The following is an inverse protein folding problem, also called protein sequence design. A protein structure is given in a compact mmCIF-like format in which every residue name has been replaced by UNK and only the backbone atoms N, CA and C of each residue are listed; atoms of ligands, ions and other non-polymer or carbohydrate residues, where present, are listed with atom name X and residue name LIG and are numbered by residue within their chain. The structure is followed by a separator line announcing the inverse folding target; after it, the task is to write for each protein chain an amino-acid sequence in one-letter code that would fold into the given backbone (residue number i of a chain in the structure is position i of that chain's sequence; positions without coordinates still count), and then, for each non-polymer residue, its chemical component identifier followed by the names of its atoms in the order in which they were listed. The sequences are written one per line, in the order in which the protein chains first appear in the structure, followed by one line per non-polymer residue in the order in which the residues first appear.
data_IF_119929946043
#
_entry.id   IF_119929946043
#
_cell.length_a   1.000
_cell.length_b   1.000
_cell.length_c   1.000
_cell.angle_alpha   90.00
_cell.angle_beta   90.00
_cell.angle_gamma   90.00
#
_symmetry.space_group_name_H-M   'P 1'
#
loop_
_entity.id
_entity.type
_entity.pdbx_description
1 polymer ?
#
# COMPACT_ATOMS: atom_id res chain seq x y z
N UNK A 1 -38.92 -18.89 -8.77
CA UNK A 1 -37.71 -18.18 -7.69
C UNK A 1 -36.74 -18.11 -8.33
N UNK A 2 -36.72 -16.77 -8.67
CA UNK A 2 -35.77 -15.69 -9.29
C UNK A 2 -34.78 -15.67 -8.36
N UNK A 3 -33.67 -15.53 -8.41
CA UNK A 3 -32.48 -15.09 -7.07
C UNK A 3 -31.87 -13.45 -7.65
N UNK A 4 -32.49 -12.74 -6.83
CA UNK A 4 -31.88 -11.63 -7.35
C UNK A 4 -30.66 -11.87 -6.37
N UNK A 5 -29.62 -11.62 -6.96
CA UNK A 5 -28.50 -11.30 -7.50
C UNK A 5 -28.41 -9.67 -6.93
N UNK A 6 -28.72 -9.67 -5.72
CA UNK A 6 -28.67 -8.01 -4.96
C UNK A 6 -26.88 -8.04 -5.48
N UNK A 7 -26.81 -7.27 -6.72
CA UNK A 7 -25.27 -6.49 -7.13
C UNK A 7 -25.24 -5.58 -5.76
N UNK A 8 -24.42 -5.76 -4.87
CA UNK A 8 -24.62 -5.10 -3.24
C UNK A 8 -23.76 -4.20 -3.51
N UNK A 9 -24.56 -3.02 -3.53
CA UNK A 9 -23.91 -1.41 -3.94
C UNK A 9 -23.13 -1.46 -2.74
N UNK A 10 -21.16 -1.03 -3.38
CA UNK A 10 -20.07 -0.99 -2.89
C UNK A 10 -20.55 -0.14 -1.78
N UNK A 11 -20.20 -0.64 -0.21
CA UNK A 11 -20.39 -0.32 0.99
C UNK A 11 -19.35 0.66 1.07
N UNK A 12 -18.52 0.59 0.71
CA UNK A 12 -17.12 1.60 0.95
C UNK A 12 -16.89 2.44 -0.19
N UNK A 13 -17.52 3.57 -0.32
CA UNK A 13 -17.64 4.43 -1.87
C UNK A 13 -16.28 5.70 -2.08
N UNK A 14 -16.19 5.62 -3.20
CA UNK A 14 -15.10 6.75 -3.35
C UNK A 14 -13.11 6.02 -3.86
N UNK A 15 -12.81 4.97 -3.37
CA UNK A 15 -11.75 4.87 -3.05
C UNK A 15 -11.56 4.31 -4.56
N UNK A 16 -10.50 5.12 -4.60
CA UNK A 16 -9.55 5.58 -6.27
C UNK A 16 -8.44 4.61 -6.36
N UNK A 17 -7.73 4.29 -5.18
CA UNK A 17 -6.79 3.28 -5.48
C UNK A 17 -6.20 3.04 -3.93
N UNK A 18 -5.43 1.42 -4.04
CA UNK A 18 -4.88 0.87 -3.10
C UNK A 18 -3.43 1.04 -2.64
N UNK A 19 -3.02 1.37 -1.23
CA UNK A 19 -1.85 1.60 -0.48
C UNK A 19 -1.46 -0.05 0.04
N UNK A 20 -0.13 -0.23 0.23
CA UNK A 20 0.58 -1.04 1.17
C UNK A 20 1.75 -0.69 1.28
N UNK A 21 2.31 -1.31 2.12
CA UNK A 21 3.73 -1.58 2.56
C UNK A 21 4.71 -2.56 1.36
N UNK A 22 6.37 -2.27 0.90
CA UNK A 22 6.92 -2.86 0.48
C UNK A 22 8.04 -3.11 0.91
N UNK A 23 8.46 -3.93 1.54
CA UNK A 23 9.90 -4.77 1.65
C UNK A 23 10.44 -5.41 0.46
N UNK A 24 11.47 -5.31 -0.08
CA UNK A 24 12.57 -5.37 -0.77
C UNK A 24 13.99 -6.05 -0.03
N UNK A 25 14.35 -7.10 -0.20
CA UNK A 25 15.39 -7.51 0.12
C UNK A 25 16.76 -7.02 -0.20
N UNK A 26 17.51 -6.90 0.90
CA UNK A 26 18.88 -6.27 0.03
C UNK A 26 20.41 -7.00 0.77
N UNK A 27 21.42 -6.83 -0.26
CA UNK A 27 22.60 -7.58 -0.14
C UNK A 27 23.07 -6.70 1.54
N UNK A 28 23.30 -7.70 2.39
CA UNK A 28 23.92 -7.43 3.68
C UNK A 28 25.10 -6.13 3.72
N UNK A 29 25.19 -5.23 4.24
CA UNK A 29 26.04 -4.24 4.05
C UNK A 29 27.26 -4.79 5.12
N UNK A 30 28.36 -4.73 5.01
CA UNK A 30 29.75 -4.99 6.06
C UNK A 30 29.46 -3.99 7.19
N UNK A 31 29.39 -3.16 7.16
CA UNK A 31 28.89 -1.79 7.98
C UNK A 31 27.73 -2.18 8.84
N UNK A 32 28.52 -2.28 10.03
CA UNK A 32 27.20 -3.17 11.44
C UNK A 32 25.87 -2.02 11.41
N UNK A 33 26.66 -0.22 11.32
CA UNK A 33 25.53 0.71 11.73
C UNK A 33 24.78 0.30 10.30
N UNK A 34 25.21 0.45 8.83
CA UNK A 34 24.31 0.13 7.52
C UNK A 34 23.27 -1.25 7.66
N UNK A 35 23.91 -2.24 8.29
CA UNK A 35 23.18 -2.96 8.65
C UNK A 35 22.14 -2.91 9.96
N UNK A 36 22.37 -2.87 10.72
CA UNK A 36 21.58 -2.20 11.46
C UNK A 36 20.10 -1.39 11.51
N UNK A 37 20.44 -0.29 10.20
CA UNK A 37 19.57 0.30 9.85
C UNK A 37 18.48 -0.37 9.41
N UNK A 38 18.73 -0.78 8.36
CA UNK A 38 18.40 -1.60 7.22
C UNK A 38 17.57 -3.23 7.41
N UNK A 39 17.77 -3.50 8.50
CA UNK A 39 17.38 -4.31 9.94
C UNK A 39 15.90 -4.73 10.27
N UNK A 40 14.81 -5.02 9.61
CA UNK A 40 13.71 -5.17 9.61
C UNK A 40 13.29 -6.11 11.11
N UNK A 41 13.06 -5.79 12.13
CA UNK A 41 12.78 -6.65 13.72
C UNK A 41 11.61 -7.70 13.01
N UNK A 42 10.79 -7.32 12.34
CA UNK A 42 9.50 -8.17 12.30
C UNK A 42 10.24 -9.01 11.09
N UNK A 43 11.10 -8.84 10.21
CA UNK A 43 11.21 -9.69 8.89
C UNK A 43 12.13 -10.88 9.48
N UNK A 44 13.31 -10.39 10.25
CA UNK A 44 14.53 -11.10 10.83
C UNK A 44 15.30 -11.07 9.25
N UNK A 45 15.42 -9.62 8.96
CA UNK A 45 16.37 -9.66 7.70
C UNK A 45 16.56 -8.38 7.09
N UNK A 46 17.68 -8.16 6.36
CA UNK A 46 17.98 -6.80 5.73
C UNK A 46 16.69 -6.35 4.71
N UNK A 47 16.38 -5.20 5.30
CA UNK A 47 15.21 -4.75 3.75
C UNK A 47 15.22 -3.23 3.71
N UNK A 48 14.89 -2.95 2.19
CA UNK A 48 14.99 -1.56 1.62
C UNK A 48 13.41 -1.67 2.09
N UNK A 49 12.76 -0.83 2.83
CA UNK A 49 11.22 -0.66 2.79
C UNK A 49 10.43 0.86 2.27
N UNK A 50 9.47 0.48 1.47
CA UNK A 50 8.77 1.43 1.06
C UNK A 50 7.69 1.00 0.68
N UNK A 51 6.49 2.07 0.28
CA UNK A 51 5.11 1.68 -0.19
C UNK A 51 4.59 2.20 -1.41
N UNK A 52 3.76 1.53 -1.98
CA UNK A 52 3.66 1.81 -3.16
C UNK A 52 2.03 1.54 -3.12
N UNK A 53 1.48 2.79 -4.29
CA UNK A 53 -0.25 2.90 -4.54
C UNK A 53 -0.90 2.64 -6.02
N UNK A 54 -1.16 1.61 -5.63
CA UNK A 54 -1.79 1.73 -7.27
C UNK A 54 -3.50 1.47 -7.50
N UNK A 55 -3.35 2.33 -8.67
CA UNK A 55 -4.79 2.88 -9.24
C UNK A 55 -5.58 1.59 -9.40
N UNK A 56 -7.46 1.81 -9.56
CA UNK A 56 -7.84 1.13 -10.17
C UNK A 56 -7.64 0.13 -10.89
N UNK A 57 -6.73 1.03 -12.07
CA UNK A 57 -6.37 0.35 -13.44
C UNK A 57 -4.72 -0.89 -13.70
N UNK A 58 -4.55 -1.17 -12.40
CA UNK A 58 -3.46 -1.38 -11.57
C UNK A 58 -1.89 -0.68 -12.24
N UNK A 59 -2.35 0.41 -12.25
CA UNK A 59 -1.04 1.34 -12.44
C UNK A 59 -0.54 1.74 -11.50
N UNK A 60 1.19 1.61 -11.03
CA UNK A 60 1.68 2.69 -9.98
C UNK A 60 1.68 4.44 -10.10
N UNK A 61 0.76 4.70 -9.20
CA UNK A 61 0.10 6.20 -9.55
C UNK A 61 0.84 6.93 -8.42
N UNK A 62 1.10 6.23 -7.26
CA UNK A 62 2.77 6.89 -6.35
C UNK A 62 3.54 5.78 -5.70
N UNK A 63 4.79 6.40 -5.38
CA UNK A 63 5.42 5.67 -4.61
C UNK A 63 6.63 6.03 -3.79
N UNK A 64 6.50 5.44 -2.74
CA UNK A 64 7.83 6.22 -2.06
C UNK A 64 8.67 4.91 -1.37
N UNK A 65 10.40 4.56 -2.42
CA UNK A 65 11.30 3.61 -1.93
C UNK A 65 12.40 4.15 -1.79
N UNK A 66 12.97 2.41 -1.43
CA UNK A 66 14.66 2.86 -1.12
C UNK A 66 14.99 3.90 0.11
N UNK A 67 14.29 3.15 1.08
CA UNK A 67 14.74 4.02 1.98
C UNK A 67 15.07 2.85 3.46
N UNK A 68 15.50 2.92 4.99
CA UNK A 68 15.90 1.70 5.86
C UNK A 68 14.87 1.00 6.03
N UNK A 69 15.51 -0.62 6.16
CA UNK A 69 14.26 -1.32 6.20
C UNK A 69 13.17 -1.84 8.11
N UNK A 70 14.00 -0.58 8.61
CA UNK A 70 13.68 0.03 10.12
C UNK A 70 12.37 0.67 9.72
N UNK A 71 12.01 1.64 8.74
CA UNK A 71 10.85 2.75 8.51
C UNK A 71 9.47 1.51 8.90
N UNK A 72 8.37 2.25 8.85
CA UNK A 72 7.05 2.16 9.12
C UNK A 72 6.50 2.66 8.20
N UNK A 73 5.34 1.57 7.63
CA UNK A 73 4.34 2.47 6.34
C UNK A 73 3.50 3.73 6.42
N UNK A 74 3.11 3.72 8.07
CA UNK A 74 3.07 5.20 8.73
C UNK A 74 3.78 6.36 8.01
N UNK A 75 4.74 6.16 8.67
CA UNK A 75 6.20 7.39 8.63
C UNK A 75 5.93 7.56 6.88
N UNK A 76 6.31 6.45 6.04
CA UNK A 76 6.42 6.17 4.53
C UNK A 76 5.41 7.12 3.65
N UNK A 77 4.37 6.78 4.29
CA UNK A 77 3.25 7.54 3.21
C UNK A 77 3.19 9.06 3.59
N UNK A 78 3.91 9.78 4.41
CA UNK A 78 3.45 10.90 5.34
C UNK A 78 3.37 12.05 3.94
N UNK A 79 4.16 12.01 2.64
CA UNK A 79 3.81 12.66 1.53
C UNK A 79 2.70 12.25 0.71
N UNK A 80 2.30 10.80 0.71
CA UNK A 80 0.95 10.67 0.11
C UNK A 80 -0.17 11.39 1.40
N UNK A 81 -0.18 11.29 2.46
CA UNK A 81 -0.54 11.68 3.48
C UNK A 81 -1.06 13.14 3.40
N UNK A 82 -0.31 14.18 2.66
CA UNK A 82 -0.12 15.46 2.29
C UNK A 82 -0.91 15.77 1.10
N UNK A 83 -1.40 14.79 0.12
CA UNK A 83 -1.58 14.93 -1.24
C UNK A 83 -2.95 14.61 -1.07
N UNK A 84 -3.37 13.37 -0.53
CA UNK A 84 -4.27 13.22 0.08
C UNK A 84 -5.60 14.16 0.48
N UNK A 85 -4.53 14.64 1.84
CA UNK A 85 -5.66 15.91 2.13
C UNK A 85 -5.66 17.58 1.64
N UNK A 86 -4.49 17.62 0.19
CA UNK A 86 -5.24 18.66 -0.22
C UNK A 86 -5.96 18.32 -1.40
N UNK A 87 -7.08 19.75 -1.53
CA UNK A 87 -8.47 19.53 -1.90
C UNK A 87 -7.98 19.71 -3.51
N UNK A 88 -6.86 20.23 -3.93
CA UNK A 88 -6.61 21.04 -5.30
C UNK A 88 -6.14 19.71 -6.05
N UNK A 89 -5.82 18.13 -5.55
CA UNK A 89 -5.59 17.20 -5.66
C UNK A 89 -6.08 16.12 -5.51
N UNK A 90 -7.25 15.90 -4.41
CA UNK A 90 -7.92 14.99 -3.78
C UNK A 90 -9.09 15.11 -3.82
N UNK A 91 -9.81 15.12 -5.26
CA UNK A 91 -11.53 15.29 -4.97
C UNK A 91 -12.15 14.82 -3.45
N UNK A 92 -13.68 15.73 -3.77
CA UNK A 92 -14.62 15.35 -2.61
C UNK A 92 -15.15 13.70 -2.44
N UNK A 93 -14.42 13.15 -1.37
CA UNK A 93 -14.97 11.65 -0.86
C UNK A 93 -14.08 10.84 -1.76
N UNK A 94 -12.83 11.14 -2.12
CA UNK A 94 -12.18 10.22 -2.46
C UNK A 94 -11.20 9.46 -1.54
N UNK A 95 -10.84 8.67 -1.82
CA UNK A 95 -10.37 7.25 -0.66
C UNK A 95 -9.40 6.91 -0.83
N UNK A 96 -8.22 6.30 -0.40
CA UNK A 96 -7.67 5.32 -0.47
C UNK A 96 -7.34 3.95 0.38
N UNK A 97 -7.78 2.96 -0.46
CA UNK A 97 -8.04 1.64 0.62
C UNK A 97 -6.60 1.35 0.85
N UNK A 98 -6.44 0.80 2.28
CA UNK A 98 -5.15 0.25 3.40
C UNK A 98 -4.82 -0.59 4.16
N UNK A 99 -3.57 -0.88 4.83
CA UNK A 99 -3.76 -1.91 5.78
C UNK A 99 -3.78 -1.22 7.15
N UNK A 100 -4.05 -1.73 8.16
CA UNK A 100 -3.81 -1.19 9.72
C UNK A 100 -2.68 -0.34 10.28
N UNK A 101 -1.71 -0.46 9.31
CA UNK A 101 -0.62 0.26 9.79
C UNK A 101 -0.46 1.67 8.87
N UNK A 102 -1.31 2.23 8.08
CA UNK A 102 -1.82 3.55 7.66
C UNK A 102 -2.43 4.14 8.71
N UNK A 103 -2.11 5.40 9.04
CA UNK A 103 -2.79 6.67 9.51
C UNK A 103 -4.25 6.91 8.96
N UNK A 104 -5.56 7.04 10.02
CA UNK A 104 -6.91 7.41 9.58
C UNK A 104 -7.42 8.60 10.53
N UNK A 105 -6.77 9.19 10.86
CA UNK A 105 -7.29 9.83 11.79
C UNK A 105 -6.57 11.72 11.89
N UNK A 106 -6.55 12.87 11.54
CA UNK A 106 -6.07 13.86 11.27
C UNK A 106 -6.50 13.92 9.94
N UNK A 107 -5.03 14.59 9.40
CA UNK A 107 -5.66 14.91 7.74
C UNK A 107 -5.55 13.93 6.64
N UNK A 108 -6.15 13.09 7.09
CA UNK A 108 -5.89 11.40 6.58
C UNK A 108 -7.53 11.24 7.03
N UNK A 109 -8.55 11.71 8.22
CA UNK A 109 -9.37 11.74 8.29
C UNK A 109 -10.38 11.65 6.91
N UNK A 110 -11.79 9.74 6.80
CA UNK A 110 -11.90 9.88 5.84
C UNK A 110 -11.31 9.58 4.34
N UNK A 111 -10.17 10.02 4.12
CA UNK A 111 -9.11 10.15 3.15
C UNK A 111 -8.21 8.69 3.25
N UNK A 112 -7.92 7.77 4.26
CA UNK A 112 -7.50 6.70 4.40
C UNK A 112 -8.27 5.94 4.76
N UNK A 113 -9.06 4.56 4.29
CA UNK A 113 -9.50 3.65 5.24
C UNK A 113 -8.78 2.76 5.21
N UNK A 114 -9.12 1.82 6.03
CA UNK A 114 -8.52 0.56 6.83
C UNK A 114 -9.21 -0.29 7.26
N UNK A 115 -9.45 -1.35 7.05
CA UNK A 115 -9.91 -2.41 8.11
C UNK A 115 -10.24 -1.92 9.59
N UNK A 116 -11.13 -2.77 10.26
CA UNK A 116 -10.83 -2.46 12.04
C UNK A 116 -9.95 -3.36 12.29
N UNK A 117 -9.40 -3.24 13.44
CA UNK A 117 -8.30 -4.10 14.37
C UNK A 117 -8.96 -5.04 14.92
N UNK A 118 -8.94 -6.11 15.54
CA UNK A 118 -9.35 -7.05 16.03
C UNK A 118 -10.40 -6.68 17.37
N UNK A 119 -9.62 -5.94 18.12
CA UNK A 119 -10.14 -5.49 19.32
C UNK A 119 -11.17 -4.45 19.21
N UNK A 120 -11.10 -3.57 17.99
CA UNK A 120 -11.26 -2.27 18.30
C UNK A 120 -12.96 -2.38 18.14
N UNK A 121 -13.51 -3.00 17.50
CA UNK A 121 -15.07 -3.56 17.39
C UNK A 121 -15.46 -3.29 18.65
N UNK A 122 -15.08 -3.86 19.63
CA UNK A 122 -15.55 -3.80 21.12
C UNK A 122 -15.44 -2.55 21.69
N UNK A 123 -15.30 -1.83 21.36
CA UNK A 123 -15.09 -0.43 21.71
C UNK A 123 -16.14 0.35 21.19
N UNK A 124 -16.90 -0.18 20.02
CA UNK A 124 -17.96 0.69 20.16
C UNK A 124 -19.39 -0.13 20.20
N UNK A 125 -20.33 0.72 20.47
CA UNK A 125 -21.68 0.24 20.59
C UNK A 125 -22.10 -0.84 20.30
N UNK A 126 -23.37 -1.60 20.65
CA UNK A 126 -23.48 -3.00 20.32
C UNK A 126 -23.96 -3.04 18.93
N UNK A 127 -24.90 -1.57 18.43
CA UNK A 127 -26.00 -1.27 17.94
C UNK A 127 -25.00 -0.98 16.69
N UNK A 128 -23.64 -0.80 16.58
CA UNK A 128 -23.10 0.12 15.50
C UNK A 128 -21.96 -1.49 14.97
N UNK A 129 -21.82 -2.16 15.65
CA UNK A 129 -20.33 -3.52 15.49
C UNK A 129 -20.98 -4.37 14.35
N UNK A 130 -22.02 -4.24 14.13
CA UNK A 130 -22.66 -4.86 13.10
C UNK A 130 -22.27 -4.42 11.44
N UNK A 131 -22.57 -3.21 11.20
CA UNK A 131 -22.07 -1.93 10.29
C UNK A 131 -20.61 -1.81 10.04
N UNK A 132 -20.28 -1.74 11.34
CA UNK A 132 -18.81 -1.30 11.38
C UNK A 132 -17.84 -2.82 10.62
N UNK A 133 -17.77 -4.27 10.94
CA UNK A 133 -17.74 -5.41 10.88
C UNK A 133 -18.37 -5.53 9.74
N UNK A 134 -18.93 -5.55 8.35
CA UNK A 134 -19.14 -5.55 7.39
C UNK A 134 -18.07 -4.83 6.65
N UNK A 135 -18.40 -3.38 6.58
CA UNK A 135 -17.26 -2.28 6.50
C UNK A 135 -15.93 -2.61 6.47
N UNK A 136 -15.91 -3.17 7.81
CA UNK A 136 -14.40 -3.65 7.62
C UNK A 136 -13.68 -4.90 6.53
N UNK A 137 -14.77 -5.85 6.66
CA UNK A 137 -14.31 -6.84 5.74
C UNK A 137 -14.53 -6.41 4.30
N UNK A 138 -15.65 -5.53 3.86
CA UNK A 138 -15.47 -4.90 2.77
C UNK A 138 -14.12 -4.14 2.60
N UNK A 139 -13.36 -3.54 3.15
CA UNK A 139 -11.81 -2.82 3.09
C UNK A 139 -10.94 -3.54 3.35
N UNK A 140 -11.36 -4.69 3.78
CA UNK A 140 -10.18 -6.01 3.52
C UNK A 140 -10.13 -6.49 2.51
N UNK A 141 -11.32 -6.74 1.20
CA UNK A 141 -11.76 -7.29 0.20
C UNK A 141 -10.71 -6.50 -0.60
N UNK A 142 -11.43 -5.13 -0.65
CA UNK A 142 -10.46 -3.74 -1.36
C UNK A 142 -8.94 -3.59 -1.55
N UNK A 143 -8.21 -4.11 -0.08
CA UNK A 143 -7.01 -4.45 -0.05
C UNK A 143 -6.33 -4.97 -0.86
N UNK A 144 -6.95 -6.61 -0.82
CA UNK A 144 -6.50 -7.53 -1.63
C UNK A 144 -6.13 -6.86 -2.75
N UNK A 145 -6.64 -6.08 -4.06
CA UNK A 145 -6.12 -5.65 -4.60
C UNK A 145 -4.65 -4.88 -5.07
N UNK A 146 -4.08 -4.05 -3.07
CA UNK A 146 -3.00 -3.69 -3.35
C UNK A 146 -2.00 -5.00 -3.29
N UNK A 147 -2.62 -6.00 -3.07
CA UNK A 147 -1.36 -7.19 -2.54
C UNK A 147 -0.92 -7.82 -3.81
N UNK A 148 -2.31 -8.26 -4.54
CA UNK A 148 -1.99 -8.61 -5.79
C UNK A 148 -1.45 -7.62 -6.70
N UNK A 149 -1.53 -6.41 -6.73
CA UNK A 149 -0.45 -5.76 -7.70
C UNK A 149 0.76 -5.39 -7.41
N UNK A 150 0.79 -5.55 -6.17
CA UNK A 150 2.53 -5.88 -5.62
C UNK A 150 3.23 -7.28 -6.42
N UNK A 151 2.15 -8.39 -5.99
CA UNK A 151 2.72 -9.17 -6.31
C UNK A 151 3.25 -9.07 -7.89
N UNK A 152 2.26 -8.53 -8.98
CA UNK A 152 2.37 -8.40 -10.35
C UNK A 152 3.39 -7.96 -10.31
N UNK A 153 3.82 -6.20 -9.39
CA UNK A 153 5.15 -5.53 -10.19
C UNK A 153 6.28 -6.67 -9.99
N UNK A 154 6.11 -7.66 -8.71
CA UNK A 154 7.26 -8.24 -8.56
C UNK A 154 7.87 -9.69 -9.55
N UNK A 155 6.15 -9.65 -10.29
CA UNK A 155 6.25 -11.07 -11.25
C UNK A 155 7.07 -10.62 -12.35
N UNK A 156 6.46 -8.98 -13.04
CA UNK A 156 7.47 -8.96 -14.15
C UNK A 156 8.55 -8.39 -14.01
N UNK A 157 8.85 -7.84 -12.64
CA UNK A 157 10.05 -7.67 -12.59
C UNK A 157 10.99 -8.69 -11.32
N UNK A 158 11.34 -10.03 -11.81
CA UNK A 158 11.94 -10.99 -11.33
C UNK A 158 12.75 -10.57 -10.05
N UNK A 159 13.80 -9.47 -10.73
CA UNK A 159 14.85 -9.02 -9.97
C UNK A 159 14.59 -8.55 -8.55
N UNK A 160 13.27 -8.16 -8.70
CA UNK A 160 12.56 -7.61 -6.91
C UNK A 160 12.77 -8.70 -5.70
N UNK A 161 12.72 -10.03 -6.48
CA UNK A 161 12.57 -10.99 -5.48
C UNK A 161 14.30 -11.82 -5.22
N UNK A 162 15.11 -11.18 -5.70
CA UNK A 162 16.52 -10.92 -5.33
C UNK A 162 16.90 -10.08 -4.65
N UNK A 163 18.21 -10.34 -3.77
CA UNK A 163 18.72 -9.57 -2.90
C UNK A 163 19.11 -8.07 -3.86
N UNK A 164 18.37 -6.76 -3.80
CA UNK A 164 19.25 -5.54 -4.31
C UNK A 164 20.46 -4.98 -4.11
N UNK A 165 21.74 -4.06 -4.67
CA UNK A 165 22.33 -4.02 -4.20
C UNK A 165 22.40 -2.82 -2.51
N UNK A 166 22.83 -2.92 -1.85
CA UNK A 166 23.10 -2.31 -0.43
C UNK A 166 23.48 -0.50 -1.21
N UNK A 167 24.04 -0.27 -2.05
CA UNK A 167 24.41 0.48 -2.01
C UNK A 167 22.62 1.61 -2.99
N UNK A 168 22.40 3.02 -2.19
CA UNK A 168 21.14 3.27 -2.54
C UNK A 168 21.07 3.80 -3.91
N UNK A 169 22.40 4.97 -4.37
CA UNK A 169 21.89 5.04 -5.45
C UNK A 169 22.08 4.23 -6.67
N UNK A 170 22.64 2.99 -6.64
CA UNK A 170 22.46 2.24 -7.50
C UNK A 170 20.50 1.48 -7.79
N UNK A 171 20.27 1.44 -6.13
CA UNK A 171 19.20 0.89 -6.36
C UNK A 171 18.37 1.82 -6.03
N UNK A 172 17.96 3.01 -5.67
CA UNK A 172 17.10 4.05 -6.43
C UNK A 172 16.99 3.54 -7.95
N UNK A 173 17.90 3.86 -8.60
CA UNK A 173 18.14 3.89 -9.90
C UNK A 173 17.24 2.76 -11.20
N UNK A 174 17.53 1.61 -10.30
CA UNK A 174 17.02 0.34 -10.65
C UNK A 174 15.44 0.29 -10.55
N UNK A 175 15.30 0.31 -8.99
CA UNK A 175 13.67 0.43 -8.53
C UNK A 175 12.97 1.92 -9.50
N UNK A 176 13.28 2.68 -9.53
CA UNK A 176 12.77 4.15 -10.71
C UNK A 176 12.45 3.17 -11.81
N UNK A 177 13.38 2.75 -12.24
CA UNK A 177 13.27 2.12 -14.12
C UNK A 177 12.20 1.30 -14.57
N UNK A 178 12.16 0.33 -12.83
CA UNK A 178 11.37 -0.92 -13.11
C UNK A 178 10.13 -0.67 -12.90
N UNK A 179 9.68 0.58 -12.01
CA UNK A 179 8.37 1.43 -11.60
C UNK A 179 7.65 2.00 -12.58
N UNK A 180 8.65 2.63 -13.42
CA UNK A 180 8.60 3.80 -14.83
C UNK A 180 7.64 2.63 -15.79
N UNK A 181 9.01 1.45 -15.61
CA UNK A 181 8.76 0.68 -17.11
C UNK A 181 7.54 -0.56 -17.13
N UNK A 182 6.85 -0.37 -15.72
CA UNK A 182 5.92 -1.37 -15.15
C UNK A 182 4.85 -0.78 -15.53
N UNK A 183 4.33 0.57 -15.40
CA UNK A 183 3.22 1.71 -15.84
C UNK A 183 3.36 1.43 -17.36
N UNK A 184 4.40 1.85 -17.94
CA UNK A 184 4.60 1.80 -19.64
C UNK A 184 3.58 0.43 -19.98
N UNK A 185 4.94 -0.56 -19.42
CA UNK A 185 3.43 -2.02 -20.03
C UNK A 185 2.12 -2.19 -19.91
N UNK A 186 1.78 -1.94 -18.30
CA UNK A 186 0.29 -2.03 -18.30
C UNK A 186 -0.60 -1.09 -19.12
N UNK A 187 -0.44 0.23 -19.64
CA UNK A 187 -0.66 1.29 -20.52
C UNK A 187 -0.69 0.91 -21.95
N UNK A 188 0.60 0.39 -22.41
CA UNK A 188 0.98 -0.15 -23.38
C UNK A 188 0.37 -0.99 -24.20
N UNK A 189 0.60 -2.46 -23.24
CA UNK A 189 0.46 -3.97 -23.58
C UNK A 189 -0.61 -5.00 -23.20
N UNK A 190 -1.17 -4.14 -21.90
CA UNK A 190 -2.35 -4.80 -21.15
C UNK A 190 -3.91 -3.95 -21.46
N UNK A 191 -4.07 -3.03 -22.22
CA UNK A 191 -4.82 -1.96 -23.07
C UNK A 191 -6.44 -1.38 -21.94
N UNK A 192 -5.78 -1.54 -20.74
CA UNK A 192 -6.32 -0.78 -19.87
C UNK A 192 -6.61 0.90 -19.36
#
# INVERSE_FOLDING_TARGET
MGGYEQLAEPLVHGVLSFVDGKNLRVQEPSSTDLQNAMYNGWLHSVFDTGVLCLGLDGTLVWGRHNFPGSWNDGEMSRRLQKILADPTKTGVGMKVASDSAFPVSGRCAGRIVTPLKKWDLERHPPACRLGLKVMSDCITLLRQAAVWGMGAVSKVYRQLLLSLPYNPSLRTMRLESMFKLYNFQIKNVFGL
#
